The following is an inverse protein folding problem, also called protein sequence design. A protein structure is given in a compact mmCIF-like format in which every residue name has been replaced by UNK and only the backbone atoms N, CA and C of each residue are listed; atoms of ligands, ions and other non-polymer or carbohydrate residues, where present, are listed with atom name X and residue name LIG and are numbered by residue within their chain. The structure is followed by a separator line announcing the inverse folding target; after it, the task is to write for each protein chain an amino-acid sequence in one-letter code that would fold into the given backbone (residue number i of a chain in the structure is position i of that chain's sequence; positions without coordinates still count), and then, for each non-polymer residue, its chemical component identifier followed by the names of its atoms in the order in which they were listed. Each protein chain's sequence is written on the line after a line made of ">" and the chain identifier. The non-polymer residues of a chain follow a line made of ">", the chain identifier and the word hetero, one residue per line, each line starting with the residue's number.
data_IF_417436952428
#
_entry.id   IF_417436952428
#
_cell.length_a   1.000
_cell.length_b   1.000
_cell.length_c   1.000
_cell.angle_alpha   90.00
_cell.angle_beta   90.00
_cell.angle_gamma   90.00
#
_symmetry.space_group_name_H-M   'P 1'
#
loop_
_entity.id
_entity.type
_entity.pdbx_description
1 polymer ?
#
# COMPACT_ATOMS: atom_id res chain seq x y z
N UNK A 1 -7.17 11.13 6.27
CA UNK A 1 -6.04 10.65 6.91
C UNK A 1 -4.66 11.20 6.75
N UNK A 2 -3.67 11.15 7.69
CA UNK A 2 -2.22 12.02 7.84
C UNK A 2 -1.13 10.87 7.13
N UNK A 3 0.20 11.48 6.57
CA UNK A 3 0.99 10.44 6.50
C UNK A 3 1.95 9.85 7.93
N UNK A 4 1.91 10.64 8.50
CA UNK A 4 2.14 9.58 9.82
C UNK A 4 1.43 8.66 10.22
N UNK A 5 -0.06 8.59 10.43
CA UNK A 5 -1.07 7.47 10.68
C UNK A 5 -0.68 6.46 10.23
N UNK A 6 -1.04 6.72 8.38
CA UNK A 6 -0.80 5.77 7.20
C UNK A 6 0.86 5.00 7.76
N UNK A 7 2.11 5.62 7.61
CA UNK A 7 3.43 5.31 7.99
C UNK A 7 3.29 4.32 8.69
N UNK A 8 2.72 4.82 10.22
CA UNK A 8 2.60 3.42 11.41
C UNK A 8 1.69 2.60 11.35
N UNK A 9 0.80 2.87 10.31
CA UNK A 9 -0.31 1.28 10.28
C UNK A 9 0.79 0.72 9.37
N UNK A 10 1.52 1.15 8.51
CA UNK A 10 2.43 -0.09 7.42
C UNK A 10 3.01 -0.38 8.55
N UNK A 11 4.08 -0.16 8.98
CA UNK A 11 4.69 -0.52 9.78
C UNK A 11 4.62 -1.22 10.75
N UNK A 12 3.15 -1.21 11.75
CA UNK A 12 2.59 -2.22 12.45
C UNK A 12 2.25 -3.19 11.65
N UNK A 13 1.40 -3.54 10.88
CA UNK A 13 1.18 -4.43 9.93
C UNK A 13 2.47 -5.38 9.32
N UNK A 14 3.57 -4.37 9.05
CA UNK A 14 4.65 -5.49 8.90
C UNK A 14 5.59 -6.34 10.28
N UNK A 15 5.40 -5.27 11.29
CA UNK A 15 5.87 -5.86 12.68
C UNK A 15 4.73 -7.19 12.80
N UNK A 16 3.21 -7.42 12.81
CA UNK A 16 2.94 -8.45 13.56
C UNK A 16 3.08 -9.85 12.70
N UNK A 17 4.35 -9.56 11.70
CA UNK A 17 4.77 -10.64 11.14
C UNK A 17 5.60 -11.49 12.36
N UNK A 18 6.23 -10.71 12.43
CA UNK A 18 7.39 -11.07 13.81
C UNK A 18 7.10 -12.39 14.50
N UNK A 19 8.48 -13.37 14.79
CA UNK A 19 9.30 -13.14 14.08
C UNK A 19 9.76 -13.44 13.29
N UNK A 20 9.10 -13.60 12.08
CA UNK A 20 9.30 -13.78 10.67
C UNK A 20 9.39 -12.48 9.98
N UNK A 21 9.79 -12.42 8.78
CA UNK A 21 10.51 -11.44 8.20
C UNK A 21 9.56 -11.36 7.00
N UNK A 22 8.85 -10.02 7.08
CA UNK A 22 8.33 -9.77 5.76
C UNK A 22 8.99 -9.58 4.58
N UNK A 23 8.78 -10.27 3.87
CA UNK A 23 9.68 -10.71 2.60
C UNK A 23 9.11 -9.84 1.13
N UNK A 24 8.14 -9.39 1.64
CA UNK A 24 7.21 -8.44 0.50
C UNK A 24 7.62 -7.25 0.34
N UNK A 25 7.49 -6.51 -0.90
CA UNK A 25 7.82 -4.98 -0.68
C UNK A 25 6.56 -4.32 0.54
N UNK A 26 7.01 -2.76 1.17
CA UNK A 26 6.12 -2.04 1.31
C UNK A 26 6.66 -0.70 0.96
N UNK A 27 5.15 0.44 0.67
CA UNK A 27 5.92 1.84 0.81
C UNK A 27 4.70 2.61 1.82
N UNK A 28 5.52 2.93 2.72
CA UNK A 28 4.78 3.62 4.15
C UNK A 28 3.93 4.70 3.64
N UNK A 29 4.51 5.51 2.61
CA UNK A 29 3.72 6.62 2.27
C UNK A 29 4.05 6.28 0.47
N UNK A 30 2.89 6.37 -0.38
CA UNK A 30 2.90 5.99 -1.73
C UNK A 30 1.57 7.54 -2.35
N UNK A 31 2.44 7.73 -3.51
CA UNK A 31 1.86 9.03 -4.08
C UNK A 31 1.75 9.01 -5.07
N UNK A 32 0.64 9.90 -6.31
CA UNK A 32 0.57 9.58 -7.25
C UNK A 32 1.76 10.25 -8.31
N UNK A 33 2.94 10.56 -7.45
CA UNK A 33 4.21 11.44 -8.13
C UNK A 33 5.14 10.03 -8.38
N UNK A 34 5.03 9.19 -7.42
CA UNK A 34 5.70 7.83 -7.78
C UNK A 34 5.78 7.59 -9.27
N UNK A 35 6.97 7.04 -9.03
CA UNK A 35 6.79 6.25 -11.03
C UNK A 35 6.32 4.90 -11.45
N UNK A 36 5.73 4.07 -10.07
CA UNK A 36 5.85 2.50 -10.00
C UNK A 36 3.88 2.58 -10.20
N UNK A 37 3.16 3.94 -10.09
CA UNK A 37 2.40 4.30 -9.77
C UNK A 37 1.15 3.81 -10.93
N UNK A 38 1.31 4.14 -12.39
CA UNK A 38 0.68 3.22 -13.38
C UNK A 38 0.54 1.39 -13.04
N UNK A 39 2.01 1.18 -12.43
CA UNK A 39 2.18 -0.88 -11.99
C UNK A 39 1.48 -0.82 -10.89
N UNK A 40 1.11 -0.09 -9.89
CA UNK A 40 -0.15 -0.21 -8.90
C UNK A 40 -1.54 -0.20 -9.22
N UNK A 41 -1.76 1.01 -10.32
CA UNK A 41 -3.33 1.36 -10.02
C UNK A 41 -3.66 0.24 -11.77
N UNK A 42 -2.61 -0.66 -12.56
CA UNK A 42 -3.34 -1.37 -13.29
C UNK A 42 -3.85 -2.48 -13.26
N UNK A 43 -5.30 -2.36 -13.85
CA UNK A 43 -6.54 -3.90 -13.63
C UNK A 43 -6.25 -4.89 -14.26
N UNK A 44 -5.30 -5.10 -14.99
CA UNK A 44 -4.89 -6.20 -16.45
C UNK A 44 -4.05 -7.27 -15.58
N UNK A 45 -3.38 -6.97 -14.36
CA UNK A 45 -2.87 -8.28 -13.63
C UNK A 45 -3.30 -8.03 -12.15
N UNK A 46 -3.01 -8.98 -11.17
CA UNK A 46 -2.99 -9.45 -10.18
C UNK A 46 -2.42 -8.33 -9.52
N UNK A 47 -2.91 -7.97 -8.48
CA UNK A 47 -1.98 -6.53 -7.32
C UNK A 47 -0.94 -7.23 -7.13
N UNK A 48 -0.01 -6.68 -7.03
CA UNK A 48 1.44 -7.19 -6.09
C UNK A 48 1.35 -7.41 -4.69
N UNK A 49 2.28 -8.31 -4.65
CA UNK A 49 2.41 -8.64 -2.93
C UNK A 49 2.99 -7.49 -2.23
N UNK A 50 2.22 -6.59 -2.05
CA UNK A 50 2.69 -5.44 -1.70
C UNK A 50 1.44 -4.50 -0.74
N UNK A 51 2.30 -3.69 0.62
CA UNK A 51 1.33 -2.78 1.22
C UNK A 51 1.80 -1.56 0.95
N UNK A 52 0.54 -0.46 0.52
CA UNK A 52 0.13 0.91 0.29
C UNK A 52 -0.12 1.49 1.25
N UNK A 53 0.60 2.44 1.97
CA UNK A 53 -0.09 3.44 2.23
C UNK A 53 0.13 5.22 1.94
N UNK A 54 -1.32 5.07 1.94
CA UNK A 54 -2.09 6.52 1.32
C UNK A 54 -2.19 7.19 1.78
N UNK A 55 -2.52 8.63 1.37
CA UNK A 55 -3.61 9.61 2.06
C UNK A 55 -4.69 10.23 0.76
N UNK A 56 -4.02 9.91 -0.16
CA UNK A 56 -5.28 10.38 -1.08
C UNK A 56 -6.36 9.80 -1.35
N UNK A 57 -7.52 9.99 -1.07
CA UNK A 57 -8.89 9.19 -1.31
C UNK A 57 -9.23 9.10 -2.84
N UNK A 58 -8.14 9.54 -3.58
CA UNK A 58 -7.94 8.91 -5.47
C UNK A 58 -7.93 7.42 -5.60
N UNK A 59 -6.69 7.21 -3.85
CA UNK A 59 -6.35 5.71 -4.52
C UNK A 59 -7.49 4.57 -4.21
N UNK A 60 -8.63 5.29 -3.18
CA UNK A 60 -9.36 4.51 -2.49
C UNK A 60 -10.64 3.91 -3.94
N UNK A 61 -10.65 4.83 -4.68
CA UNK A 61 -11.80 4.35 -6.00
C UNK A 61 -10.63 3.63 -7.21
N UNK A 62 -9.26 4.23 -7.32
CA UNK A 62 -8.79 3.23 -8.44
C UNK A 62 -7.89 2.28 -7.79
N UNK A 63 -7.81 1.71 -6.61
CA UNK A 63 -7.36 0.52 -5.78
C UNK A 63 -8.65 -0.03 -5.41
N UNK A 64 -9.71 0.05 -5.65
CA UNK A 64 -11.08 -0.43 -5.03
C UNK A 64 -11.54 -2.00 -5.33
N UNK A 65 -10.82 -2.35 -6.32
CA UNK A 65 -10.54 -3.57 -7.41
C UNK A 65 -9.59 -4.49 -6.35
N UNK A 66 -8.88 -3.78 -5.40
CA UNK A 66 -7.65 -4.79 -4.51
C UNK A 66 -8.25 -5.22 -3.28
N UNK A 67 -7.96 -6.46 -3.15
CA UNK A 67 -8.89 -7.54 -1.81
C UNK A 67 -8.79 -6.91 -0.81
N UNK A 68 -8.22 -6.01 -0.09
CA UNK A 68 -7.62 -5.68 1.41
C UNK A 68 -7.39 -4.24 1.05
N UNK A 69 -8.57 -3.34 1.95
CA UNK A 69 -8.57 -1.97 2.32
C UNK A 69 -9.10 -1.60 3.50
N UNK A 70 -7.80 -0.42 4.39
CA UNK A 70 -8.15 -0.31 5.82
C UNK A 70 -8.54 0.83 5.75
#
# INVERSE_FOLDING_TARGET
>A
SSPTITCQTVQSLVNMIAPLKFCSDFRPYFTIHDSEFKEYTTRTQAPPPVILGVTNPFFAKTLQHWPHII
#
